data_IF_182379640609
#
_entry.id   IF_182379640609
#
_cell.length_a   1.000
_cell.length_b   1.000
_cell.length_c   1.000
_cell.angle_alpha   90.00
_cell.angle_beta   90.00
_cell.angle_gamma   90.00
#
_symmetry.space_group_name_H-M   'P 1'
#
loop_
_entity.id
_entity.type
_entity.pdbx_description
1 polymer ?
#
# COMPACT_ATOMS: atom_id res chain seq x y z
N UNK A 1 -16.22 -6.59 -10.73
CA UNK A 1 -15.56 -5.13 -10.47
C UNK A 1 -15.40 -4.21 -9.32
N UNK A 2 -14.35 -4.09 -9.05
CA UNK A 2 -14.08 -3.27 -7.68
C UNK A 2 -13.31 -2.21 -7.28
N UNK A 3 -13.83 -1.51 -6.86
CA UNK A 3 -13.12 -0.09 -6.62
C UNK A 3 -12.40 -0.20 -5.18
N UNK A 4 -11.06 -0.11 -5.01
CA UNK A 4 -10.15 -0.24 -4.20
C UNK A 4 -9.69 1.93 -3.68
N UNK A 5 -10.40 2.34 -2.19
CA UNK A 5 -9.28 3.47 -2.03
C UNK A 5 -9.05 3.47 -0.45
N UNK A 6 -7.91 4.37 -0.14
CA UNK A 6 -6.90 4.28 1.13
C UNK A 6 -7.25 5.76 1.31
N UNK A 7 -6.77 6.05 2.76
CA UNK A 7 -6.22 7.63 3.38
C UNK A 7 -5.19 6.97 3.73
N UNK A 8 -4.39 7.77 2.69
CA UNK A 8 -2.66 7.79 3.06
C UNK A 8 -2.54 9.02 3.99
N UNK A 9 -1.57 8.73 5.31
CA UNK A 9 -1.09 10.01 6.32
C UNK A 9 0.19 10.16 6.11
N UNK A 10 0.55 10.83 5.41
CA UNK A 10 2.03 11.28 5.72
C UNK A 10 2.61 12.07 6.89
N UNK A 11 3.52 11.75 8.03
CA UNK A 11 3.66 12.27 9.03
C UNK A 11 4.21 13.43 9.57
N UNK A 12 4.60 14.41 8.12
CA UNK A 12 4.89 15.83 7.87
C UNK A 12 3.83 16.76 7.76
N UNK A 13 2.45 16.05 7.57
CA UNK A 13 1.42 16.70 7.56
C UNK A 13 1.47 17.81 5.52
N UNK A 14 2.56 17.16 5.00
CA UNK A 14 2.71 17.85 3.72
C UNK A 14 1.79 16.72 2.59
N UNK A 15 1.31 17.66 1.98
CA UNK A 15 -0.08 16.98 0.94
C UNK A 15 1.35 16.08 0.19
N UNK A 16 0.44 15.45 -0.60
CA UNK A 16 1.50 14.28 -1.07
C UNK A 16 2.09 14.45 -2.56
N UNK A 17 3.63 14.62 -2.84
CA UNK A 17 3.86 15.49 -3.85
C UNK A 17 2.65 15.70 -5.20
N UNK A 18 2.44 16.48 -5.38
CA UNK A 18 1.00 17.14 -6.61
C UNK A 18 0.89 16.87 -7.65
N UNK A 19 2.77 16.25 -7.80
CA UNK A 19 2.73 15.63 -9.54
C UNK A 19 3.19 14.25 -9.70
N UNK A 20 2.99 13.43 -8.40
CA UNK A 20 3.09 11.97 -8.87
C UNK A 20 2.26 11.09 -9.16
N UNK A 21 2.38 10.87 -10.80
CA UNK A 21 1.57 9.92 -11.76
C UNK A 21 1.85 8.42 -11.04
N UNK A 22 1.00 7.94 -10.49
CA UNK A 22 1.23 6.59 -9.80
C UNK A 22 1.66 6.40 -8.66
N UNK A 23 1.40 6.95 -7.78
CA UNK A 23 1.86 6.28 -6.26
C UNK A 23 1.48 4.95 -5.81
N UNK A 24 0.03 4.40 -6.32
CA UNK A 24 -0.09 2.61 -6.20
C UNK A 24 -0.31 2.20 -7.40
N UNK A 25 0.49 1.09 -7.72
CA UNK A 25 -0.21 0.32 -9.20
C UNK A 25 -0.27 -0.85 -8.95
N UNK A 26 -1.38 -1.18 -9.41
CA UNK A 26 -2.78 -2.32 -9.15
C UNK A 26 -1.70 -2.97 -11.10
N UNK A 27 -1.60 -4.07 -10.58
CA UNK A 27 -1.87 -4.94 -11.45
C UNK A 27 -2.59 -5.91 -11.65
N UNK A 28 -3.45 -6.21 -12.46
CA UNK A 28 -4.18 -7.20 -12.66
C UNK A 28 -4.68 -7.97 -14.07
N UNK A 29 -5.73 -8.63 -13.85
CA UNK A 29 -5.40 -9.55 -14.85
C UNK A 29 -6.96 -8.87 -15.69
N UNK A 30 -7.17 -9.10 -17.06
CA UNK A 30 -8.03 -8.31 -18.28
C UNK A 30 -7.80 -9.37 -19.01
N UNK A 31 -9.07 -9.42 -19.43
CA UNK A 31 -10.21 -10.19 -20.54
C UNK A 31 -9.94 -9.24 -21.97
N UNK A 32 -8.85 -9.99 -22.60
CA UNK A 32 -9.26 -9.42 -24.13
C UNK A 32 -10.16 -9.90 -25.20
N UNK A 33 -10.76 -9.59 -25.23
CA UNK A 33 -11.15 -10.52 -26.38
C UNK A 33 -10.97 -9.99 -28.39
N UNK A 34 -10.70 -11.18 -28.75
CA UNK A 34 -10.30 -11.33 -30.28
C UNK A 34 -10.70 -11.56 -31.29
N UNK A 35 -11.73 -11.97 -30.99
CA UNK A 35 -12.72 -12.97 -31.77
C UNK A 35 -14.46 -13.44 -30.99
N UNK A 36 -15.43 -13.57 -31.63
CA UNK A 36 -16.63 -14.13 -30.90
C UNK A 36 -16.45 -15.19 -30.14
N UNK A 37 -16.30 -15.20 -28.71
CA UNK A 37 -16.26 -16.05 -27.84
C UNK A 37 -14.42 -16.75 -26.87
N UNK A 38 -13.50 -15.78 -27.92
CA UNK A 38 -11.71 -16.16 -27.70
C UNK A 38 -11.42 -14.79 -27.10
N UNK A 39 -10.74 -15.10 -25.95
CA UNK A 39 -10.19 -13.92 -25.33
C UNK A 39 -8.63 -14.40 -25.19
N UNK A 40 -7.83 -13.46 -24.76
CA UNK A 40 -6.36 -13.67 -24.17
C UNK A 40 -6.50 -12.55 -22.54
N UNK A 41 -5.76 -13.43 -21.98
CA UNK A 41 -5.49 -12.60 -20.59
C UNK A 41 -4.68 -11.79 -20.43
N UNK A 42 -4.53 -11.07 -20.13
CA UNK A 42 -3.55 -10.08 -20.53
C UNK A 42 -3.53 -9.04 -19.10
N UNK A 43 -1.78 -9.09 -18.26
CA UNK A 43 -1.61 -8.30 -17.34
C UNK A 43 -1.37 -6.98 -17.42
N UNK A 44 -2.72 -5.97 -16.82
CA UNK A 44 -2.84 -4.83 -17.06
C UNK A 44 -2.18 -4.09 -15.45
N UNK A 45 -0.71 -2.87 -16.05
CA UNK A 45 -0.86 -1.91 -14.89
C UNK A 45 -1.16 -0.59 -14.70
N UNK A 46 -1.93 -0.60 -13.81
CA UNK A 46 -2.89 0.60 -13.24
C UNK A 46 -2.20 1.50 -12.84
N UNK A 47 -1.91 2.49 -12.78
CA UNK A 47 -1.19 3.57 -12.06
C UNK A 47 -2.44 4.44 -11.40
N UNK A 48 -2.65 4.71 -10.07
CA UNK A 48 -3.57 5.19 -9.24
C UNK A 48 -2.41 6.08 -8.85
N UNK A 49 -3.02 8.06 -8.87
CA UNK A 49 -2.98 8.76 -8.03
C UNK A 49 -3.33 9.01 -6.31
N UNK A 50 -2.84 9.50 -5.48
CA UNK A 50 -3.56 10.18 -4.39
C UNK A 50 -4.10 11.59 -4.55
N UNK A 51 -5.40 12.23 -4.28
CA UNK A 51 -5.84 13.06 -4.58
C UNK A 51 -6.45 13.21 -2.72
N UNK A 52 -5.54 14.77 -2.71
CA UNK A 52 -5.58 14.97 -1.46
C UNK A 52 -5.42 13.69 0.10
N UNK A 53 -4.29 13.14 -0.36
CA UNK A 53 -3.89 11.57 0.49
C UNK A 53 -5.10 10.61 0.19
N UNK A 54 -5.84 11.20 -0.36
CA UNK A 54 -7.01 9.73 -0.67
C UNK A 54 -6.33 9.19 -2.15
N UNK A 55 -6.00 7.35 -2.18
CA UNK A 55 -6.62 6.95 -3.25
C UNK A 55 -7.87 6.26 -3.62
N UNK A 56 -8.01 6.36 -4.64
CA UNK A 56 -9.26 5.85 -5.72
C UNK A 56 -8.95 5.18 -6.60
N UNK A 57 -8.99 3.65 -6.99
CA UNK A 57 -8.91 3.37 -8.38
C UNK A 57 -9.83 3.75 -8.85
N UNK A 58 -9.54 3.15 -10.33
CA UNK A 58 -10.36 2.72 -11.03
C UNK A 58 -11.35 1.59 -10.62
N UNK A 59 -12.50 0.95 -11.56
CA UNK A 59 -12.75 -0.46 -11.40
C UNK A 59 -12.10 -1.54 -11.78
N UNK A 60 -11.20 -2.26 -11.07
CA UNK A 60 -10.93 -3.39 -11.03
C UNK A 60 -11.53 -4.53 -11.12
N UNK A 61 -10.73 -5.52 -11.86
CA UNK A 61 -11.38 -6.92 -11.97
C UNK A 61 -11.18 -7.46 -11.01
N UNK A 62 -11.90 -8.58 -10.46
CA UNK A 62 -11.80 -9.11 -8.97
C UNK A 62 -11.09 -10.70 -9.44
N UNK A 63 -10.13 -10.67 -8.49
CA UNK A 63 -9.49 -11.65 -8.64
C UNK A 63 -7.96 -11.90 -8.13
N UNK A 64 -6.96 -12.56 -8.27
CA UNK A 64 -5.62 -12.54 -7.76
C UNK A 64 -4.93 -10.83 -8.68
N UNK A 65 -4.55 -10.08 -7.76
CA UNK A 65 -3.71 -8.78 -8.40
C UNK A 65 -2.06 -8.44 -7.38
N UNK A 66 -1.29 -8.00 -8.16
CA UNK A 66 -0.36 -7.30 -7.07
C UNK A 66 -0.55 -5.72 -7.04
N UNK A 67 -0.21 -5.32 -6.15
CA UNK A 67 -0.74 -3.73 -5.88
C UNK A 67 1.13 -3.53 -5.50
N UNK A 68 1.50 -2.57 -6.10
CA UNK A 68 2.91 -1.71 -5.64
C UNK A 68 2.79 -0.37 -5.24
N UNK A 69 3.30 -0.01 -3.90
CA UNK A 69 3.22 1.09 -3.44
C UNK A 69 4.75 2.12 -3.47
N UNK A 70 4.57 3.26 -4.57
CA UNK A 70 5.73 3.49 -4.82
C UNK A 70 6.35 3.61 -5.95
N UNK A 71 7.14 4.32 -7.27
CA UNK A 71 7.86 3.57 -8.22
C UNK A 71 8.58 2.61 -8.15
N UNK A 72 9.56 2.66 -6.90
CA UNK A 72 10.64 1.33 -6.41
C UNK A 72 10.08 0.71 -4.78
N UNK A 73 8.81 0.71 -4.48
CA UNK A 73 8.49 0.44 -3.09
C UNK A 73 7.88 -1.06 -3.03
N UNK A 74 7.58 -1.49 -2.64
CA UNK A 74 7.45 -3.27 -1.74
C UNK A 74 5.90 -3.21 -3.03
N UNK A 75 6.04 -4.75 -3.37
CA UNK A 75 5.06 -5.15 -4.46
C UNK A 75 4.52 -6.17 -3.07
N UNK A 76 3.37 -6.45 -2.82
CA UNK A 76 2.08 -6.98 -2.33
C UNK A 76 1.07 -7.72 -3.21
N UNK A 77 0.89 -9.01 -3.07
CA UNK A 77 -0.22 -9.90 -3.70
C UNK A 77 -1.17 -9.95 -2.66
N UNK A 78 -2.55 -9.26 -3.34
CA UNK A 78 -4.24 -9.12 -2.93
C UNK A 78 -4.64 -10.00 -3.79
N UNK A 79 -5.90 -10.39 -3.10
CA UNK A 79 -6.99 -10.64 -3.83
C UNK A 79 -8.25 -9.36 -3.54
N UNK A 80 -8.33 -9.33 -4.67
CA UNK A 80 -9.73 -8.15 -5.18
C UNK A 80 -10.74 -8.86 -5.09
N UNK A 81 -11.58 -8.69 -3.71
CA UNK A 81 -12.78 -9.07 -4.00
C UNK A 81 -14.12 -8.51 -4.78
N UNK A 82 -15.07 -9.40 -5.43
CA UNK A 82 -16.26 -8.67 -5.91
C UNK A 82 -16.85 -8.33 -4.73
N UNK A 83 -17.32 -6.42 -5.54
CA UNK A 83 -17.93 -5.59 -4.27
C UNK A 83 -18.41 -4.46 -5.03
N UNK A 84 -19.80 -4.68 -5.14
CA UNK A 84 -20.86 -2.99 -5.65
C UNK A 84 -20.11 -1.92 -5.16
N UNK A 85 -19.41 -1.92 -3.36
CA UNK A 85 -19.01 -0.74 -2.60
C UNK A 85 -17.63 -0.60 -2.20
N UNK A 86 -16.90 0.56 -2.30
CA UNK A 86 -15.41 0.79 -2.61
C UNK A 86 -14.85 -0.38 -0.99
N UNK A 87 -13.48 -0.98 -1.37
CA UNK A 87 -12.57 -1.72 -0.72
C UNK A 87 -11.85 -1.21 -0.36
N UNK A 88 -11.22 -0.96 1.21
CA UNK A 88 -9.97 -0.58 1.70
C UNK A 88 -8.50 -1.61 1.13
N UNK A 89 -7.50 -0.74 0.66
CA UNK A 89 -6.85 -1.05 0.62
C UNK A 89 -5.53 -2.09 1.68
N UNK A 90 -5.68 -1.60 2.43
CA UNK A 90 -4.91 -1.76 3.98
C UNK A 90 -5.27 -3.68 3.93
N UNK A 91 -6.20 -3.77 4.47
CA UNK A 91 -6.94 -5.32 4.96
C UNK A 91 -6.46 -6.18 3.93
N UNK A 92 -6.63 -5.81 2.23
CA UNK A 92 -6.41 -6.32 1.50
C UNK A 92 -5.60 -7.12 1.57
N UNK A 93 -3.69 -5.81 1.33
CA UNK A 93 -2.34 -5.96 1.60
C UNK A 93 -2.55 -7.54 2.97
N UNK A 94 -2.93 -7.15 3.83
CA UNK A 94 -2.97 -7.61 5.66
C UNK A 94 -3.64 -8.95 5.26
N UNK A 95 -4.35 -9.37 4.48
CA UNK A 95 -4.77 -10.79 3.85
C UNK A 95 -3.48 -11.84 3.69
N UNK A 96 -2.96 -10.87 2.51
CA UNK A 96 -1.91 -11.68 2.12
C UNK A 96 -0.48 -11.63 2.35
N UNK A 97 -0.61 -11.11 4.03
CA UNK A 97 1.17 -11.30 4.89
C UNK A 97 0.95 -12.65 5.45
N UNK A 98 1.59 -13.05 6.00
CA UNK A 98 2.26 -14.38 6.57
C UNK A 98 1.42 -14.00 8.11
N UNK A 99 0.63 -14.03 8.72
CA UNK A 99 0.56 -14.56 10.40
C UNK A 99 1.67 -14.44 11.02
N UNK A 100 2.16 -13.45 11.72
CA UNK A 100 2.67 -13.13 12.85
C UNK A 100 2.96 -14.73 13.47
N UNK A 101 4.03 -15.34 14.43
CA UNK A 101 3.91 -16.29 14.83
C UNK A 101 3.25 -16.02 16.47
N UNK A 102 2.54 -17.20 16.65
CA UNK A 102 1.97 -17.24 18.18
C UNK A 102 2.57 -16.52 18.94
N UNK A 103 2.01 -15.03 19.80
CA UNK A 103 3.15 -14.67 20.77
C UNK A 103 3.67 -13.67 20.22
N UNK A 104 4.12 -13.31 18.68
CA UNK A 104 4.78 -12.20 18.39
C UNK A 104 3.94 -10.77 18.40
N UNK A 105 4.56 -9.93 19.46
CA UNK A 105 4.11 -8.62 19.08
C UNK A 105 3.67 -8.21 17.55
N UNK A 106 2.25 -7.67 17.25
CA UNK A 106 1.70 -7.76 15.51
C UNK A 106 2.77 -6.63 14.56
N UNK A 107 2.40 -6.96 14.04
CA UNK A 107 3.31 -6.17 12.88
C UNK A 107 2.72 -4.73 13.04
N UNK A 108 3.95 -3.69 12.40
CA UNK A 108 3.83 -2.09 11.93
C UNK A 108 3.42 -1.85 10.42
N UNK A 109 2.22 -1.42 10.93
CA UNK A 109 2.40 -0.70 9.48
C UNK A 109 2.91 0.65 8.52
N UNK A 110 3.44 0.43 7.62
CA UNK A 110 4.34 1.76 7.45
C UNK A 110 3.79 2.04 5.84
N UNK A 111 2.78 3.20 6.02
CA UNK A 111 2.10 3.74 4.21
C UNK A 111 3.30 4.95 3.72
N UNK A 112 4.60 4.84 3.84
CA UNK A 112 5.27 5.72 3.55
C UNK A 112 5.80 7.02 4.50
N UNK A 113 5.19 6.36 6.19
CA UNK A 113 5.34 7.72 6.75
C UNK A 113 6.62 7.52 7.50
N UNK A 114 7.13 6.78 7.85
CA UNK A 114 8.74 6.38 8.06
C UNK A 114 9.72 6.26 7.42
N UNK A 115 10.56 6.97 7.38
CA UNK A 115 11.90 6.36 6.45
C UNK A 115 12.76 5.60 7.36
N UNK A 116 12.78 5.35 8.63
CA UNK A 116 13.59 4.82 9.40
C UNK A 116 12.89 4.22 10.50
N UNK A 117 13.54 2.86 11.26
CA UNK A 117 13.28 2.94 12.69
C UNK A 117 14.56 2.71 13.12
N UNK A 118 14.86 2.89 14.69
CA UNK A 118 15.82 3.14 15.28
C UNK A 118 15.43 2.31 16.65
N UNK A 119 16.60 1.51 17.24
CA UNK A 119 16.55 1.25 18.48
C UNK A 119 17.63 2.38 19.80
N UNK A 120 17.06 2.59 20.64
CA UNK A 120 17.67 3.49 21.46
C UNK A 120 17.42 3.31 22.86
N UNK A 121 19.07 3.51 23.61
CA UNK A 121 18.67 3.60 24.89
C UNK A 121 17.86 4.09 25.35
N UNK A 122 17.28 4.54 26.23
CA UNK A 122 16.69 5.59 26.92
C UNK A 122 17.11 6.83 27.53
N UNK A 123 18.44 6.73 28.68
CA UNK A 123 19.54 7.44 28.69
C UNK A 123 20.19 8.16 27.34
N UNK A 124 20.17 7.61 26.50
CA UNK A 124 20.93 8.49 24.96
C UNK A 124 19.70 9.42 24.32
N UNK A 125 18.83 8.92 24.46
CA UNK A 125 17.52 9.73 23.41
C UNK A 125 17.83 11.06 23.37
N UNK A 126 17.66 11.90 24.52
CA UNK A 126 18.13 13.17 24.46
C UNK A 126 19.27 13.69 24.28
N UNK A 127 20.26 12.88 23.90
CA UNK A 127 21.62 13.57 23.38
C UNK A 127 21.56 13.18 21.54
N UNK A 128 20.52 12.06 21.23
CA UNK A 128 20.67 11.72 19.85
C UNK A 128 19.91 12.36 19.09
N UNK A 129 20.17 12.65 17.71
CA UNK A 129 19.45 14.19 16.91
C UNK A 129 18.30 13.20 16.20
N UNK A 130 16.99 13.99 16.20
CA UNK A 130 15.91 13.71 15.78
C UNK A 130 15.37 14.10 14.52
N UNK A 131 15.40 12.69 13.79
CA UNK A 131 14.80 12.96 12.88
C UNK A 131 13.55 12.93 12.84
N UNK A 132 12.50 13.62 12.27
CA UNK A 132 10.73 13.66 12.19
C UNK A 132 10.35 12.30 11.58
N UNK A 133 11.26 11.63 10.19
CA UNK A 133 10.85 10.53 9.63
C UNK A 133 11.33 9.00 10.32
N UNK A 134 12.37 9.44 11.47
CA UNK A 134 12.73 7.93 12.16
C UNK A 134 11.41 7.83 13.22
N UNK A 135 11.13 6.26 13.32
CA UNK A 135 10.65 6.02 14.70
C UNK A 135 11.30 5.27 15.44
N UNK A 136 11.50 5.97 16.72
CA UNK A 136 12.62 5.45 17.73
C UNK A 136 11.59 4.77 18.94
N UNK A 137 12.29 3.29 19.02
CA UNK A 137 12.01 2.80 19.96
C UNK A 137 12.87 2.63 21.43
N UNK A 138 12.19 3.05 22.23
CA UNK A 138 12.86 3.34 23.81
C UNK A 138 12.53 2.33 24.77
N UNK A 139 14.06 1.83 25.22
CA UNK A 139 14.38 0.52 26.03
C UNK A 139 14.89 1.32 27.22
N UNK A 140 14.72 0.52 28.81
CA UNK A 140 15.04 1.16 30.17
C UNK A 140 15.99 0.60 30.21
#
# INVERSE_FOLDING_TARGET
MTVITETFRRLDKTAPAKDDVGFVYFTVDERRYVAAGDFVVVQVRVPCRLNDGVLTSPDLVAGPALVQIGSVGPTYEIQIPESAEPVRLWPLIDAGMPQPPAGAPGFVRNGGGMARAEVIAMPDYPMHPKDPATMYFLFV
#
